data_IF_760034786691
#
_entry.id   IF_760034786691
#
_cell.length_a   1.000
_cell.length_b   1.000
_cell.length_c   1.000
_cell.angle_alpha   90.00
_cell.angle_beta   90.00
_cell.angle_gamma   90.00
#
_symmetry.space_group_name_H-M   'P 1'
#
loop_
_entity.id
_entity.type
_entity.pdbx_description
1 polymer ?
#
# COMPACT_ATOMS: atom_id res chain seq x y z
N UNK A 1 -14.00 -47.31 -40.48
CA UNK A 1 -13.04 -46.29 -39.85
C UNK A 1 -13.25 -44.94 -39.78
N UNK A 2 -14.05 -44.52 -38.96
CA UNK A 2 -13.77 -42.83 -39.15
C UNK A 2 -12.56 -42.35 -38.61
N UNK A 3 -12.08 -41.34 -39.48
CA UNK A 3 -10.84 -40.13 -39.05
C UNK A 3 -10.34 -39.86 -37.75
N UNK A 4 -8.83 -40.57 -37.15
CA UNK A 4 -8.70 -39.69 -35.66
C UNK A 4 -8.43 -37.99 -36.51
N UNK A 5 -8.63 -37.46 -37.52
CA UNK A 5 -7.52 -36.16 -37.79
C UNK A 5 -8.37 -35.06 -37.49
N UNK A 6 -9.48 -35.31 -36.82
CA UNK A 6 -10.54 -34.18 -36.23
C UNK A 6 -9.61 -33.95 -34.50
N UNK A 7 -9.24 -34.43 -33.95
CA UNK A 7 -9.11 -34.16 -32.72
C UNK A 7 -7.64 -33.38 -32.38
N UNK A 8 -6.63 -34.19 -33.10
CA UNK A 8 -5.53 -33.09 -33.11
C UNK A 8 -5.17 -31.92 -33.38
N UNK A 9 -6.17 -31.35 -34.75
CA UNK A 9 -6.31 -29.45 -35.21
C UNK A 9 -7.25 -28.88 -34.06
N UNK A 10 -8.03 -29.16 -33.43
CA UNK A 10 -8.91 -28.76 -32.47
C UNK A 10 -7.93 -28.34 -30.47
N UNK A 11 -6.94 -29.55 -30.54
CA UNK A 11 -5.96 -29.08 -29.49
C UNK A 11 -4.83 -28.18 -29.61
N UNK A 12 -4.57 -28.20 -31.05
CA UNK A 12 -3.29 -27.20 -31.38
C UNK A 12 -4.44 -26.05 -31.64
N UNK A 13 -5.32 -25.99 -32.16
CA UNK A 13 -5.96 -24.37 -32.09
C UNK A 13 -6.46 -23.70 -30.92
N UNK A 14 -6.71 -24.57 -30.10
CA UNK A 14 -6.99 -24.01 -28.77
C UNK A 14 -5.54 -23.76 -27.88
N UNK A 15 -4.58 -24.57 -27.81
CA UNK A 15 -3.37 -24.06 -27.86
C UNK A 15 -2.59 -22.56 -27.87
N UNK A 16 -2.85 -22.63 -29.33
CA UNK A 16 -2.10 -21.21 -29.89
C UNK A 16 -3.38 -20.02 -29.29
N UNK A 17 -4.75 -20.35 -29.38
CA UNK A 17 -5.77 -19.31 -28.80
C UNK A 17 -5.17 -18.96 -27.39
N UNK A 18 -4.83 -19.68 -26.46
CA UNK A 18 -4.58 -19.65 -25.09
C UNK A 18 -3.30 -18.59 -25.49
N UNK A 19 -2.22 -19.57 -25.70
CA UNK A 19 -0.98 -18.51 -26.04
C UNK A 19 -1.17 -16.95 -26.48
N UNK A 20 -2.21 -17.20 -27.44
CA UNK A 20 -2.43 -15.74 -28.01
C UNK A 20 -3.03 -14.83 -27.24
N UNK A 21 -4.06 -14.88 -26.69
CA UNK A 21 -4.55 -14.54 -24.98
C UNK A 21 -3.68 -14.17 -24.19
N UNK A 22 -2.99 -15.37 -23.57
CA UNK A 22 -1.86 -14.91 -22.69
C UNK A 22 -0.78 -13.61 -23.12
N UNK A 23 -0.28 -13.69 -24.38
CA UNK A 23 0.18 -13.11 -24.76
C UNK A 23 0.20 -11.32 -25.30
N UNK A 24 -1.60 -11.14 -25.66
CA UNK A 24 -2.11 -9.87 -25.43
C UNK A 24 -2.45 -9.56 -23.95
N UNK A 25 -2.96 -10.57 -23.22
CA UNK A 25 -2.72 -9.82 -21.29
C UNK A 25 -1.72 -9.56 -21.30
N UNK A 26 -0.51 -10.31 -21.14
CA UNK A 26 1.04 -9.46 -20.95
C UNK A 26 1.01 -7.95 -21.67
N UNK A 27 0.66 -8.21 -22.76
CA UNK A 27 1.24 -6.61 -23.35
C UNK A 27 0.26 -5.96 -23.48
N UNK A 28 -1.19 -5.70 -22.89
CA UNK A 28 -2.15 -5.02 -21.91
C UNK A 28 -1.27 -4.47 -20.53
N UNK A 29 -0.76 -5.38 -20.42
CA UNK A 29 -0.77 -5.20 -18.40
C UNK A 29 0.87 -4.87 -18.11
N UNK A 30 1.47 -4.73 -19.38
CA UNK A 30 2.69 -4.36 -19.32
C UNK A 30 2.71 -2.87 -19.27
N UNK A 31 1.66 -2.16 -20.28
CA UNK A 31 0.87 -0.85 -21.00
C UNK A 31 0.58 -0.32 -19.75
N UNK A 32 0.03 -1.35 -18.86
CA UNK A 32 -1.01 -0.56 -17.42
C UNK A 32 -0.11 -0.15 -16.45
N UNK A 33 1.44 -1.37 -15.98
CA UNK A 33 1.93 -1.19 -15.61
C UNK A 33 3.40 -0.10 -15.74
N UNK A 34 3.64 0.35 -17.37
CA UNK A 34 3.95 1.69 -18.13
C UNK A 34 3.22 2.93 -17.66
N UNK A 35 2.30 2.91 -17.80
CA UNK A 35 1.61 4.18 -17.60
C UNK A 35 1.37 4.61 -16.45
N UNK A 36 1.75 3.69 -15.17
CA UNK A 36 1.25 3.83 -13.82
C UNK A 36 2.87 4.27 -13.28
N UNK A 37 3.87 3.73 -14.17
CA UNK A 37 5.29 4.21 -13.55
C UNK A 37 5.57 5.33 -14.07
N UNK A 38 5.33 6.01 -15.72
CA UNK A 38 5.40 6.81 -16.21
C UNK A 38 4.80 8.31 -14.84
N UNK A 39 3.58 8.01 -14.72
CA UNK A 39 2.74 8.88 -14.02
C UNK A 39 2.83 9.25 -11.98
N UNK A 40 3.41 8.16 -11.53
CA UNK A 40 3.98 7.89 -10.37
C UNK A 40 5.12 9.08 -10.73
N UNK A 41 6.33 8.11 -11.52
CA UNK A 41 7.59 8.70 -11.38
C UNK A 41 7.23 10.63 -11.57
N UNK A 42 6.78 11.46 -12.31
CA UNK A 42 6.82 12.37 -12.30
C UNK A 42 6.11 13.16 -10.68
N UNK A 43 4.94 12.36 -10.62
CA UNK A 43 4.82 12.85 -8.68
C UNK A 43 5.49 12.85 -8.16
N UNK A 44 6.29 11.45 -7.99
CA UNK A 44 7.54 11.23 -6.55
C UNK A 44 8.91 11.92 -7.22
N UNK A 45 9.24 12.68 -8.41
CA UNK A 45 9.82 13.62 -8.70
C UNK A 45 9.91 14.72 -8.04
N UNK A 46 8.36 15.12 -8.24
CA UNK A 46 7.99 17.10 -8.22
C UNK A 46 7.64 17.20 -6.65
N UNK A 47 7.04 16.13 -6.08
CA UNK A 47 6.19 16.16 -5.15
C UNK A 47 7.40 15.59 -3.07
N UNK A 48 7.67 14.22 -3.64
CA UNK A 48 8.13 13.25 -2.66
C UNK A 48 9.40 13.27 -2.22
N UNK A 49 10.05 14.19 -2.99
CA UNK A 49 11.99 14.14 -2.78
C UNK A 49 12.46 14.71 -1.75
N UNK A 50 11.49 15.39 -0.58
CA UNK A 50 12.71 15.27 0.52
C UNK A 50 11.71 15.22 1.76
N UNK A 51 9.93 15.43 1.82
CA UNK A 51 8.90 15.18 2.70
C UNK A 51 8.82 14.21 3.16
N UNK A 52 9.32 12.91 2.38
CA UNK A 52 9.25 11.70 2.85
C UNK A 52 10.32 11.25 3.74
N UNK A 53 11.84 11.96 3.49
CA UNK A 53 12.59 11.56 4.17
C UNK A 53 12.62 11.56 6.11
N UNK A 54 12.36 12.99 6.24
CA UNK A 54 11.99 13.66 7.09
C UNK A 54 10.85 13.18 8.16
N UNK A 55 10.15 12.38 7.37
CA UNK A 55 8.50 11.61 7.67
C UNK A 55 9.53 10.57 8.59
N UNK A 56 9.84 9.85 8.20
CA UNK A 56 10.38 8.36 8.74
C UNK A 56 12.07 8.28 9.63
N UNK A 57 12.10 8.59 11.05
CA UNK A 57 13.30 8.58 11.43
C UNK A 57 13.95 7.08 11.82
N UNK A 58 14.95 6.27 10.93
CA UNK A 58 14.89 5.14 11.14
C UNK A 58 16.90 5.41 12.11
N UNK A 59 16.95 4.45 12.83
CA UNK A 59 18.38 4.43 14.11
C UNK A 59 19.35 3.38 13.62
N UNK A 60 20.26 3.97 12.88
CA UNK A 60 21.12 2.92 11.85
C UNK A 60 22.80 4.48 11.67
N UNK A 61 23.73 3.79 12.13
CA UNK A 61 24.93 4.56 12.23
C UNK A 61 25.59 4.01 11.37
N UNK A 62 26.00 4.30 9.76
CA UNK A 62 26.88 4.40 9.21
C UNK A 62 28.42 4.69 9.65
N UNK A 63 29.37 4.19 9.45
CA UNK A 63 30.69 5.34 9.64
C UNK A 63 30.99 5.66 8.21
N UNK A 64 30.73 7.32 8.42
CA UNK A 64 30.78 8.13 6.64
C UNK A 64 31.82 8.30 6.22
N UNK A 65 33.41 8.60 8.11
CA UNK A 65 34.42 9.34 7.24
C UNK A 65 35.23 9.58 8.25
N UNK A 66 36.71 9.73 8.24
CA UNK A 66 37.59 10.25 9.67
C UNK A 66 38.01 11.74 9.05
N UNK A 67 37.44 12.49 10.41
CA UNK A 67 39.10 13.41 10.33
C UNK A 67 39.52 13.97 11.32
N UNK A 68 40.21 15.02 11.43
CA UNK A 68 40.94 15.50 12.39
C UNK A 68 40.24 15.42 13.72
N UNK A 69 40.63 15.36 15.15
CA UNK A 69 39.68 15.65 16.16
C UNK A 69 40.25 17.17 16.39
N UNK A 70 38.75 17.88 17.10
CA UNK A 70 38.93 19.78 17.44
C UNK A 70 38.66 19.34 18.66
N UNK A 71 39.27 20.43 19.77
CA UNK A 71 39.12 20.56 21.36
C UNK A 71 37.38 20.69 21.39
N UNK A 72 36.60 19.80 22.15
CA UNK A 72 35.11 19.73 22.16
C UNK A 72 34.44 18.95 21.38
N UNK A 73 35.30 18.08 20.71
CA UNK A 73 34.65 16.51 20.06
C UNK A 73 34.51 15.89 21.28
N UNK A 74 33.95 14.90 21.20
CA UNK A 74 33.43 13.53 21.52
C UNK A 74 34.80 12.49 21.71
N UNK A 75 35.49 12.69 22.63
CA UNK A 75 36.63 11.51 22.94
C UNK A 75 36.65 10.41 22.50
N UNK A 76 35.18 10.15 22.95
CA UNK A 76 34.42 8.32 22.62
C UNK A 76 34.59 7.82 21.16
N UNK A 77 35.06 9.00 20.68
CA UNK A 77 34.38 8.63 18.74
C UNK A 77 36.06 8.98 18.15
N UNK A 78 37.22 8.68 19.21
CA UNK A 78 38.68 8.70 18.30
C UNK A 78 38.37 7.64 17.62
N UNK A 79 39.22 7.10 16.50
CA UNK A 79 39.51 5.78 16.13
C UNK A 79 41.04 5.91 16.32
N UNK A 80 41.45 5.26 17.39
CA UNK A 80 42.89 4.61 17.92
C UNK A 80 43.33 4.26 16.56
N UNK A 81 42.84 3.39 16.00
CA UNK A 81 43.70 3.02 14.34
C UNK A 81 44.39 3.68 13.93
N UNK A 82 43.33 4.51 13.44
CA UNK A 82 44.09 6.22 12.27
C UNK A 82 45.03 7.06 13.15
N UNK A 83 44.49 6.72 14.29
CA UNK A 83 45.62 7.78 15.16
C UNK A 83 46.50 7.63 15.41
N UNK A 84 46.95 6.49 15.84
CA UNK A 84 48.24 5.08 15.83
C UNK A 84 48.95 5.42 14.34
N UNK A 85 48.42 5.57 13.35
CA UNK A 85 48.74 5.43 11.49
C UNK A 85 49.34 6.82 11.61
N UNK A 86 48.90 7.75 11.70
CA UNK A 86 49.19 9.22 11.75
C UNK A 86 49.87 10.17 12.32
N UNK A 87 49.89 9.90 13.40
CA UNK A 87 49.86 10.40 15.09
C UNK A 87 49.10 11.47 15.71
N UNK A 88 48.06 11.57 14.74
CA UNK A 88 46.74 12.97 15.32
C UNK A 88 45.97 12.53 15.51
N UNK A 89 45.00 12.36 16.95
CA UNK A 89 43.84 12.17 17.14
C UNK A 89 42.80 12.29 15.79
N UNK A 90 42.13 11.42 15.16
CA UNK A 90 41.11 11.46 14.66
C UNK A 90 40.01 10.70 15.00
N UNK A 91 38.46 11.64 14.60
CA UNK A 91 37.35 11.21 15.14
C UNK A 91 36.33 9.92 13.63
N UNK A 92 36.14 8.90 14.34
CA UNK A 92 34.46 8.72 13.26
C UNK A 92 33.59 9.42 13.32
N UNK A 93 33.77 9.92 12.14
CA UNK A 93 32.11 10.71 12.10
C UNK A 93 31.32 9.21 11.62
N UNK A 94 29.95 9.49 12.28
CA UNK A 94 28.94 8.50 11.60
C UNK A 94 27.91 9.15 11.43
N UNK A 95 27.99 8.96 9.60
CA UNK A 95 25.99 9.66 9.29
C UNK A 95 25.29 8.14 9.48
N UNK A 96 23.98 8.77 9.75
CA UNK A 96 22.93 8.31 10.29
C UNK A 96 22.19 7.57 8.94
N UNK A 97 23.02 6.52 8.43
CA UNK A 97 22.31 6.13 6.98
C UNK A 97 21.41 4.72 7.17
N UNK A 98 20.09 5.55 7.17
CA UNK A 98 18.83 4.98 7.76
C UNK A 98 17.88 4.24 5.88
N UNK A 99 18.21 3.24 6.21
CA UNK A 99 17.98 2.30 5.38
C UNK A 99 16.48 1.54 6.43
N UNK A 100 15.49 2.28 5.37
CA UNK A 100 14.01 1.82 5.61
C UNK A 100 13.49 0.49 5.04
N UNK A 101 12.98 -0.26 5.87
CA UNK A 101 12.11 -1.03 5.61
C UNK A 101 10.61 -1.16 5.32
N UNK A 102 10.16 -0.71 4.17
CA UNK A 102 8.21 -0.21 3.69
C UNK A 102 7.97 -1.63 3.23
N UNK A 103 6.59 -1.90 4.29
CA UNK A 103 5.64 -2.92 3.91
C UNK A 103 4.36 -2.77 3.29
N UNK A 104 4.17 -2.39 2.39
CA UNK A 104 2.90 -2.45 1.53
C UNK A 104 1.94 -3.94 1.84
N UNK A 105 1.20 -3.25 2.60
CA UNK A 105 -0.53 -4.82 2.78
C UNK A 105 -1.35 -4.12 2.11
N UNK A 106 -1.88 -4.68 1.04
CA UNK A 106 -3.04 -4.35 -0.08
C UNK A 106 -4.59 -5.68 0.50
N UNK A 107 -5.50 -4.86 0.59
CA UNK A 107 -6.34 -5.76 0.40
C UNK A 107 -7.03 -5.67 -0.89
N UNK A 108 -7.19 -7.28 -1.28
CA UNK A 108 -7.72 -7.22 -2.40
C UNK A 108 -8.97 -8.42 -2.57
N UNK A 109 -9.65 -8.14 -1.23
CA UNK A 109 -11.03 -8.84 -1.01
C UNK A 109 -12.00 -8.28 -2.53
N UNK A 110 -13.27 -8.56 -2.46
CA UNK A 110 -14.05 -8.69 -3.33
C UNK A 110 -15.10 -7.29 -3.37
N UNK A 111 -14.67 -6.96 -2.05
CA UNK A 111 -15.33 -5.11 -1.76
C UNK A 111 -14.04 -4.27 -2.29
N UNK A 112 -12.86 -4.57 -3.09
CA UNK A 112 -12.12 -3.74 -3.50
C UNK A 112 -12.22 -3.43 -4.96
N UNK A 113 -13.10 -4.87 -5.60
CA UNK A 113 -13.33 -4.50 -7.00
C UNK A 113 -14.88 -3.48 -7.11
N UNK A 114 -15.66 -2.77 -6.42
CA UNK A 114 -16.31 -1.95 -6.49
C UNK A 114 -15.73 -0.54 -6.91
N UNK A 115 -16.45 0.55 -7.65
CA UNK A 115 -16.32 1.44 -8.12
C UNK A 115 -17.25 2.12 -8.90
N UNK A 116 -18.59 3.53 -8.26
CA UNK A 116 -19.34 3.68 -8.57
C UNK A 116 -19.21 4.80 -10.92
N UNK A 117 -17.60 4.65 -10.94
CA UNK A 117 -17.41 5.44 -12.32
C UNK A 117 -16.30 4.96 -12.46
N UNK A 118 -15.52 5.65 -12.89
CA UNK A 118 -14.25 5.31 -14.11
C UNK A 118 -13.23 4.35 -13.27
N UNK A 119 -13.19 4.40 -11.96
CA UNK A 119 -11.93 3.85 -11.10
C UNK A 119 -12.59 3.26 -10.43
N UNK A 120 -11.72 1.72 -10.19
CA UNK A 120 -12.02 0.92 -8.95
C UNK A 120 -11.36 1.24 -7.78
N UNK A 121 -11.75 1.00 -6.71
CA UNK A 121 -11.18 1.29 -5.28
C UNK A 121 -9.66 0.54 -5.63
N UNK A 122 -9.45 -1.11 -6.04
CA UNK A 122 -8.22 -1.70 -6.35
C UNK A 122 -7.68 -0.76 -7.41
N UNK A 123 -8.24 -0.01 -8.26
CA UNK A 123 -7.42 0.60 -9.59
C UNK A 123 -6.46 1.88 -8.69
N UNK A 124 -7.38 2.57 -7.75
CA UNK A 124 -6.64 3.79 -7.26
C UNK A 124 -5.29 2.97 -6.18
N UNK A 125 -5.82 1.68 -5.31
CA UNK A 125 -4.86 1.63 -3.77
C UNK A 125 -3.54 0.68 -4.82
N UNK A 126 -3.54 0.27 -6.31
CA UNK A 126 -2.78 -0.13 -7.24
C UNK A 126 -1.51 1.09 -7.40
N UNK A 127 -2.79 2.14 -7.65
CA UNK A 127 -1.75 3.62 -8.29
C UNK A 127 -1.03 3.97 -6.85
N UNK A 128 -1.49 3.87 -5.73
CA UNK A 128 -1.16 4.42 -4.28
C UNK A 128 0.23 3.82 -3.74
N UNK A 129 0.16 2.28 -4.30
CA UNK A 129 1.06 1.66 -3.97
C UNK A 129 2.28 1.65 -4.88
N UNK A 130 2.20 2.10 -5.94
CA UNK A 130 3.37 1.84 -7.03
C UNK A 130 4.10 3.33 -6.80
N UNK A 131 3.04 4.59 -6.35
CA UNK A 131 3.75 5.61 -6.07
C UNK A 131 4.52 6.13 -4.25
N UNK A 132 3.74 5.31 -3.54
CA UNK A 132 4.71 4.72 -2.42
C UNK A 132 5.98 4.08 -2.46
N UNK A 133 6.06 2.88 -3.36
CA UNK A 133 7.21 2.05 -3.87
C UNK A 133 8.32 3.16 -4.70
N UNK A 134 7.86 3.20 -5.29
CA UNK A 134 8.97 4.58 -6.63
C UNK A 134 9.07 5.62 -5.20
N UNK A 135 8.98 6.13 -4.05
CA UNK A 135 9.16 7.10 -3.51
C UNK A 135 10.40 6.78 -2.77
N UNK A 136 9.87 5.17 -1.69
CA UNK A 136 10.89 4.85 -0.93
C UNK A 136 12.02 4.23 -1.60
N UNK A 137 11.89 3.71 -2.93
CA UNK A 137 13.23 3.41 -4.00
C UNK A 137 14.11 4.28 -3.79
N UNK A 138 13.63 6.12 -4.53
CA UNK A 138 14.16 7.15 -5.00
C UNK A 138 15.25 7.50 -3.52
N UNK A 139 14.40 7.50 -2.29
CA UNK A 139 15.33 7.15 -1.00
C UNK A 139 16.04 6.05 -0.56
N UNK A 140 16.39 5.15 -1.65
CA UNK A 140 17.37 3.68 -1.20
C UNK A 140 16.36 3.05 -0.07
N UNK A 141 15.10 3.08 -0.14
CA UNK A 141 15.22 2.35 1.00
C UNK A 141 14.10 0.67 0.58
N UNK A 142 14.23 -0.20 1.06
CA UNK A 142 13.86 -1.58 0.97
C UNK A 142 11.97 -0.82 0.67
N UNK A 143 11.65 -2.38 -0.34
CA UNK A 143 9.81 -2.21 -0.50
C UNK A 143 9.72 -3.90 -0.94
N UNK A 144 8.95 -3.94 0.66
CA UNK A 144 7.71 -5.31 -0.11
C UNK A 144 6.56 -5.18 0.17
N UNK A 145 5.84 -6.41 -0.24
CA UNK A 145 4.21 -5.91 -0.81
C UNK A 145 3.78 -7.58 -0.07
N UNK A 146 2.68 -7.17 0.36
CA UNK A 146 1.46 -8.33 0.77
C UNK A 146 0.24 -8.06 0.11
N UNK A 147 -0.09 -8.89 -0.46
CA UNK A 147 -1.41 -8.82 -0.82
C UNK A 147 -2.84 -9.71 0.35
N UNK A 148 -4.00 -9.13 0.92
CA UNK A 148 -4.55 -10.07 1.60
C UNK A 148 -6.07 -9.90 1.41
N UNK A 149 -6.99 -11.24 2.08
CA UNK A 149 -8.13 -11.04 1.98
C UNK A 149 -8.66 -11.88 3.38
N UNK A 150 -9.22 -13.17 3.26
CA UNK A 150 -9.23 -13.36 4.18
C UNK A 150 -7.80 -14.64 4.56
N UNK A 151 -6.71 -14.36 4.01
CA UNK A 151 -5.39 -15.30 4.33
C UNK A 151 -4.72 -14.39 3.48
N UNK A 152 -3.40 -14.26 3.37
CA UNK A 152 -1.67 -13.44 2.62
C UNK A 152 -2.01 -14.53 1.54
N UNK A 153 -2.26 -13.80 0.34
CA UNK A 153 -2.34 -14.20 -1.30
C UNK A 153 -1.20 -14.46 -1.62
N UNK A 154 -0.34 -13.63 -1.14
CA UNK A 154 0.98 -13.48 -1.97
C UNK A 154 1.85 -12.19 -0.94
N UNK A 155 3.10 -12.86 -0.76
CA UNK A 155 4.05 -11.76 -0.12
C UNK A 155 5.65 -11.79 -0.91
N UNK A 156 6.06 -10.72 -1.64
CA UNK A 156 7.26 -10.22 -1.81
C UNK A 156 8.01 -10.02 -0.81
N UNK A 157 8.87 -10.24 -0.42
CA UNK A 157 9.82 -9.90 0.81
C UNK A 157 10.48 -8.23 0.55
N UNK A 158 10.92 -7.58 0.89
CA UNK A 158 11.23 -6.28 0.92
C UNK A 158 12.79 -6.44 0.32
N UNK A 159 12.87 -5.70 -0.82
CA UNK A 159 14.08 -5.56 -1.53
C UNK A 159 14.49 -4.25 -2.32
N UNK A 160 15.37 -3.93 -2.60
CA UNK A 160 15.92 -2.52 -3.18
C UNK A 160 15.71 -2.67 -4.82
N UNK A 161 15.97 -1.13 -5.36
CA UNK A 161 15.73 -1.06 -6.80
C UNK A 161 14.89 -1.51 -7.85
N UNK A 162 14.98 -0.53 -8.87
CA UNK A 162 13.85 -0.08 -9.80
C UNK A 162 12.96 -1.45 -10.46
N UNK A 163 14.08 -2.63 -10.60
CA UNK A 163 13.58 -3.87 -11.26
C UNK A 163 12.46 -4.16 -10.28
N UNK A 164 12.44 -4.50 -9.28
CA UNK A 164 12.24 -5.04 -8.01
C UNK A 164 10.49 -4.74 -7.82
N UNK A 165 10.87 -2.89 -8.23
CA UNK A 165 8.82 -2.47 -7.69
C UNK A 165 8.88 -2.97 -9.04
N UNK A 166 8.75 -2.91 -10.27
CA UNK A 166 8.41 -3.39 -11.40
C UNK A 166 7.83 -4.38 -10.95
N UNK A 167 7.95 -5.31 -10.55
CA UNK A 167 7.68 -6.84 -10.31
C UNK A 167 6.60 -6.66 -9.64
N UNK A 168 6.80 -5.65 -8.22
CA UNK A 168 5.54 -5.98 -7.33
C UNK A 168 4.38 -5.21 -8.03
N UNK A 169 4.68 -4.13 -9.00
CA UNK A 169 3.08 -3.50 -9.69
C UNK A 169 3.00 -4.37 -10.40
N UNK A 170 3.26 -5.13 -11.09
CA UNK A 170 3.31 -6.60 -12.41
C UNK A 170 2.33 -7.43 -11.02
N UNK A 171 3.05 -7.86 -10.42
CA UNK A 171 2.13 -8.68 -9.51
C UNK A 171 1.13 -8.37 -8.58
N UNK A 172 0.85 -7.44 -8.48
CA UNK A 172 -0.09 -6.93 -8.13
C UNK A 172 -1.16 -6.71 -9.21
N UNK A 173 -0.95 -6.01 -10.62
CA UNK A 173 -2.13 -5.82 -11.61
C UNK A 173 -2.20 -7.61 -12.50
N UNK A 174 -1.32 -8.44 -12.03
CA UNK A 174 -1.99 -9.59 -12.20
C UNK A 174 -2.69 -10.71 -11.50
N UNK A 175 -3.26 -9.71 -10.20
CA UNK A 175 -3.83 -10.92 -9.13
C UNK A 175 -5.38 -10.75 -9.92
N UNK A 176 -5.76 -11.83 -9.80
CA UNK A 176 -7.70 -11.97 -10.57
C UNK A 176 -8.56 -11.67 -8.95
N UNK A 177 -8.82 -10.20 -9.15
CA UNK A 177 -9.69 -9.82 -8.59
C UNK A 177 -11.30 -10.17 -8.37
N UNK A 178 -11.37 -10.46 -10.14
CA UNK A 178 -12.66 -11.28 -10.04
C UNK A 178 -13.30 -12.48 -9.39
N UNK A 179 -12.38 -13.72 -9.50
CA UNK A 179 -12.57 -14.67 -9.32
C UNK A 179 -12.65 -14.72 -7.36
N UNK A 180 -12.52 -13.97 -6.94
CA UNK A 180 -12.41 -14.25 -5.36
C UNK A 180 -13.76 -13.00 -4.45
N UNK A 181 -14.91 -14.45 -4.55
CA UNK A 181 -15.36 -14.13 -3.08
C UNK A 181 -14.90 -14.35 -1.73
N UNK A 182 -13.88 -13.44 -1.42
CA UNK A 182 -13.27 -13.49 -0.25
C UNK A 182 -13.51 -12.60 0.35
N UNK A 183 -14.15 -13.09 1.47
CA UNK A 183 -13.68 -12.02 2.60
C UNK A 183 -12.71 -11.32 3.20
N UNK A 184 -12.60 -9.54 3.91
CA UNK A 184 -11.31 -9.10 3.82
C UNK A 184 -11.66 -9.65 5.54
N UNK A 185 -10.23 -9.95 6.20
CA UNK A 185 -9.28 -9.90 7.40
C UNK A 185 -8.54 -9.36 7.51
N UNK A 186 -8.67 -8.19 8.16
CA UNK A 186 -7.63 -6.59 8.27
C UNK A 186 -6.39 -7.65 9.45
N UNK A 187 -7.24 -8.54 10.42
CA UNK A 187 -6.34 -9.52 11.66
C UNK A 187 -5.10 -9.94 11.16
N UNK A 188 -5.68 -10.41 9.86
CA UNK A 188 -4.61 -12.18 9.35
C UNK A 188 -3.54 -11.09 8.27
N UNK A 189 -3.64 -10.02 7.97
CA UNK A 189 -2.61 -9.09 7.31
C UNK A 189 -1.83 -8.27 8.36
N UNK A 190 -2.58 -8.10 10.02
CA UNK A 190 -1.63 -7.47 10.45
C UNK A 190 -1.07 -8.56 11.20
N UNK A 191 -1.06 -9.61 11.66
CA UNK A 191 -0.49 -10.88 12.48
C UNK A 191 0.25 -11.39 11.33
N UNK A 192 0.27 -10.98 10.32
CA UNK A 192 1.45 -11.36 9.39
C UNK A 192 2.97 -10.64 9.27
N UNK A 193 2.16 -9.36 9.15
CA UNK A 193 3.00 -8.50 9.33
C UNK A 193 3.90 -8.09 10.22
N UNK A 194 3.42 -8.33 11.92
CA UNK A 194 3.79 -8.67 12.96
C UNK A 194 4.84 -9.84 12.88
N UNK A 195 5.16 -10.95 12.59
CA UNK A 195 5.56 -12.46 12.65
C UNK A 195 6.96 -11.88 11.24
N UNK A 196 6.50 -11.18 10.03
CA UNK A 196 7.67 -11.22 9.37
C UNK A 196 8.94 -10.05 9.82
N UNK A 197 8.15 -8.87 10.15
CA UNK A 197 9.08 -7.78 10.53
C UNK A 197 9.77 -7.90 11.71
N UNK A 198 10.95 -7.96 11.91
CA UNK A 198 11.70 -8.30 13.10
C UNK A 198 12.56 -7.00 13.55
N UNK A 199 12.25 -6.02 12.33
CA UNK A 199 12.98 -4.50 12.58
C UNK A 199 12.04 -3.53 12.38
N UNK A 200 12.12 -2.07 13.50
CA UNK A 200 11.20 -1.08 12.77
C UNK A 200 11.00 -0.84 11.61
N UNK A 201 10.00 -0.81 10.98
CA UNK A 201 9.37 -0.61 9.51
C UNK A 201 8.23 0.29 9.37
N UNK A 202 8.21 0.61 8.19
CA UNK A 202 7.04 1.48 7.89
C UNK A 202 6.05 0.68 7.35
N UNK A 203 4.81 0.50 7.40
CA UNK A 203 3.84 -0.59 7.31
C UNK A 203 2.47 0.54 6.62
N UNK A 204 2.33 -0.06 5.10
CA UNK A 204 1.64 1.21 4.70
C UNK A 204 0.04 0.09 4.27
N UNK A 205 -1.23 -0.04 5.08
CA UNK A 205 -2.02 -0.85 5.20
C UNK A 205 -3.16 -0.13 4.26
N UNK A 206 -3.54 -0.57 3.12
CA UNK A 206 -4.23 -0.11 1.74
C UNK A 206 -5.69 -1.41 2.39
N UNK A 207 -6.92 -0.63 2.32
CA UNK A 207 -8.18 -1.34 2.76
C UNK A 207 -9.35 -0.43 2.81
N UNK A 208 -10.46 -1.11 2.76
CA UNK A 208 -11.36 -0.26 2.94
C UNK A 208 -11.98 -0.15 4.19
N UNK A 209 -11.44 -1.04 4.58
CA UNK A 209 -11.31 -1.33 7.25
C UNK A 209 -12.94 -1.44 7.28
N UNK A 210 -13.42 -2.21 6.13
CA UNK A 210 -14.96 -3.00 7.02
C UNK A 210 -14.71 -4.42 7.20
N UNK A 211 -14.25 -4.30 8.79
CA UNK A 211 -13.44 -5.57 9.72
C UNK A 211 -13.32 -4.81 10.77
N UNK A 212 -14.32 -5.72 11.81
CA UNK A 212 -14.45 -4.91 13.59
C UNK A 212 -13.33 -5.28 14.04
N UNK A 213 -12.60 -6.43 13.63
CA UNK A 213 -12.02 -7.27 15.27
C UNK A 213 -10.06 -7.53 14.99
N UNK A 214 -9.83 -6.24 14.57
CA UNK A 214 -8.70 -5.90 14.64
C UNK A 214 -7.70 -4.57 15.57
N UNK A 215 -8.50 -4.59 16.12
CA UNK A 215 -7.63 -3.15 17.01
C UNK A 215 -6.75 -3.44 17.96
N UNK A 216 -6.88 -4.54 18.77
CA UNK A 216 -5.43 -4.94 19.42
C UNK A 216 -4.58 -5.13 19.04
N UNK A 217 -4.28 -5.72 17.72
CA UNK A 217 -3.45 -6.61 16.63
C UNK A 217 -2.81 -5.30 16.34
N UNK A 218 -3.12 -4.32 15.85
CA UNK A 218 -3.48 -3.07 15.17
C UNK A 218 -2.79 -1.88 16.07
N UNK A 219 -2.87 -2.10 17.44
CA UNK A 219 -2.56 -1.32 18.57
C UNK A 219 -1.09 -1.93 18.77
N UNK A 220 -0.87 -2.64 18.72
CA UNK A 220 0.54 -3.81 18.83
C UNK A 220 1.46 -3.33 17.64
N UNK A 221 0.87 -3.71 16.52
CA UNK A 221 1.49 -3.37 15.23
C UNK A 221 2.01 -1.78 15.63
N UNK A 222 1.13 -0.72 15.95
CA UNK A 222 1.55 0.81 15.32
C UNK A 222 2.61 1.16 16.69
N UNK A 223 2.78 0.32 17.95
CA UNK A 223 3.63 0.17 18.71
C UNK A 223 5.12 -0.40 18.60
N UNK A 224 5.08 -1.18 17.60
CA UNK A 224 6.04 -1.48 17.08
C UNK A 224 6.62 -0.80 15.69
N UNK A 225 6.13 -0.74 14.91
CA UNK A 225 6.31 -0.24 13.92
C UNK A 225 5.92 1.26 13.58
N UNK A 226 5.85 1.62 12.00
CA UNK A 226 5.31 3.38 11.70
C UNK A 226 4.11 2.41 10.96
N UNK A 227 2.65 2.53 11.03
CA UNK A 227 1.80 2.08 10.77
C UNK A 227 0.87 2.95 10.04
N UNK A 228 0.64 3.12 8.82
CA UNK A 228 -0.20 4.44 8.42
C UNK A 228 -1.40 3.80 7.53
N UNK A 229 -2.18 3.86 7.79
CA UNK A 229 -3.65 3.25 7.00
C UNK A 229 -4.23 4.11 6.12
N UNK A 230 -4.53 3.65 5.04
CA UNK A 230 -4.76 4.40 3.47
C UNK A 230 -6.23 3.62 3.06
N UNK A 231 -7.35 4.48 4.00
CA UNK A 231 -8.57 4.05 3.49
C UNK A 231 -9.35 4.38 2.06
N UNK A 232 -9.75 2.98 1.47
CA UNK A 232 -9.95 3.74 0.30
C UNK A 232 -11.59 3.14 0.32
N UNK A 233 -12.04 4.53 -0.50
CA UNK A 233 -13.67 4.11 -0.38
C UNK A 233 -14.60 4.83 -1.34
N UNK A 234 -15.67 4.13 -2.11
CA UNK A 234 -16.27 4.89 -2.70
C UNK A 234 -17.88 5.81 -2.25
N UNK A 235 -17.75 6.88 -3.00
CA UNK A 235 -18.23 8.15 -2.77
C UNK A 235 -19.82 7.96 -2.70
N UNK A 236 -20.10 6.57 -3.34
CA UNK A 236 -21.68 5.93 -3.41
C UNK A 236 -21.94 5.02 -2.14
N UNK A 237 -20.72 4.94 -1.54
CA UNK A 237 -20.81 4.11 -0.41
C UNK A 237 -21.02 4.19 0.77
N UNK A 238 -21.26 6.01 1.17
CA UNK A 238 -21.08 7.34 2.08
C UNK A 238 -22.52 8.14 1.57
N UNK A 239 -23.03 7.80 0.39
CA UNK A 239 -24.00 8.74 0.06
C UNK A 239 -24.43 8.14 -1.39
N UNK A 240 -25.84 7.92 -1.30
CA UNK A 240 -26.60 7.05 -2.58
C UNK A 240 -27.43 8.22 -2.94
N UNK A 241 -27.04 8.42 -4.53
CA UNK A 241 -27.58 9.39 -5.49
C UNK A 241 -28.89 8.64 -5.74
N UNK A 242 -29.94 9.82 -6.41
CA UNK A 242 -31.72 9.36 -6.62
C UNK A 242 -30.96 8.47 -7.79
N UNK A 243 -30.99 7.02 -7.66
CA UNK A 243 -30.98 6.13 -8.76
C UNK A 243 -32.39 5.10 -8.84
N UNK A 244 -33.76 5.36 -8.34
CA UNK A 244 -34.50 4.83 -8.34
C UNK A 244 -34.49 3.51 -7.33
N UNK A 245 -35.20 2.26 -7.31
CA UNK A 245 -34.96 1.05 -6.65
C UNK A 245 -34.21 0.43 -7.41
N UNK A 246 -32.59 0.31 -6.48
CA UNK A 246 -30.75 -0.46 -6.48
C UNK A 246 -31.04 -1.63 -5.71
N UNK A 247 -30.32 -2.76 -6.30
CA UNK A 247 -30.37 -3.49 -5.60
C UNK A 247 -28.65 -3.90 -5.00
N UNK A 248 -28.55 -3.92 -3.80
CA UNK A 248 -27.74 -3.73 -3.74
C UNK A 248 -26.88 -5.41 -2.79
N UNK A 249 -25.92 -6.09 -3.69
CA UNK A 249 -25.25 -7.10 -3.81
C UNK A 249 -24.11 -6.74 -2.40
N UNK A 250 -24.19 -7.67 -1.42
CA UNK A 250 -23.20 -7.62 -0.30
C UNK A 250 -22.25 -8.78 -0.70
N UNK A 251 -21.04 -8.12 -1.00
CA UNK A 251 -20.20 -8.77 -1.65
C UNK A 251 -19.13 -10.01 -0.64
N UNK A 252 -19.44 -9.39 0.66
CA UNK A 252 -19.14 -10.75 1.53
C UNK A 252 -20.36 -11.31 2.18
N UNK A 253 -21.37 -11.28 2.61
CA UNK A 253 -22.24 -11.66 2.76
C UNK A 253 -23.11 -12.47 1.42
N UNK A 254 -22.80 -12.18 0.63
CA UNK A 254 -23.44 -13.11 -0.32
C UNK A 254 -25.08 -13.05 -0.69
N UNK A 255 -25.47 -11.37 0.08
CA UNK A 255 -27.27 -11.53 0.24
C UNK A 255 -27.10 -10.12 -0.69
N UNK A 256 -28.17 -9.83 -1.03
CA UNK A 256 -28.86 -9.17 -2.23
C UNK A 256 -30.33 -8.34 -1.23
N UNK A 257 -30.65 -7.20 -1.04
CA UNK A 257 -31.39 -6.10 -0.90
C UNK A 257 -31.45 -5.24 -1.35
N UNK A 258 -32.52 -4.94 -1.84
CA UNK A 258 -33.42 -4.10 -2.43
C UNK A 258 -34.15 -2.47 -1.62
N UNK A 259 -33.38 -1.36 -2.34
CA UNK A 259 -33.60 -0.06 -1.82
C UNK A 259 -34.14 0.62 -2.94
N UNK A 260 -35.09 1.40 -1.78
CA UNK A 260 -35.44 3.08 -2.49
C UNK A 260 -35.08 3.79 -2.61
N UNK A 261 -34.12 4.27 -3.40
CA UNK A 261 -33.00 5.05 -3.53
C UNK A 261 -33.76 6.62 -3.58
N UNK A 262 -34.79 6.59 -4.21
CA UNK A 262 -36.26 7.67 -4.35
C UNK A 262 -36.75 8.58 -3.18
N UNK A 263 -36.74 7.66 -2.05
CA UNK A 263 -36.95 7.93 -0.81
C UNK A 263 -35.77 9.31 0.06
N UNK A 264 -35.90 10.32 -0.07
CA UNK A 264 -34.83 11.28 0.70
C UNK A 264 -34.94 10.86 2.22
N UNK A 265 -35.95 10.32 2.69
CA UNK A 265 -35.52 9.91 4.21
C UNK A 265 -34.64 8.52 4.57
N UNK A 266 -34.27 7.89 3.44
CA UNK A 266 -33.84 6.77 3.60
C UNK A 266 -32.27 6.93 2.53
N UNK A 267 -32.52 7.80 1.71
CA UNK A 267 -30.67 8.78 1.64
C UNK A 267 -30.12 9.29 2.49
N UNK A 268 -31.24 10.21 3.62
CA UNK A 268 -30.47 10.99 4.83
C UNK A 268 -30.57 9.67 5.55
N UNK A 269 -30.82 9.14 5.86
CA UNK A 269 -30.58 7.99 6.91
C UNK A 269 -29.56 7.34 6.75
N UNK A 270 -28.96 6.71 5.47
CA UNK A 270 -28.08 5.73 5.95
C UNK A 270 -27.00 6.58 5.06
N UNK A 271 -26.41 8.40 5.01
CA UNK A 271 -25.59 9.16 4.68
C UNK A 271 -25.32 9.29 6.70
N UNK A 272 -26.70 9.52 7.11
CA UNK A 272 -26.09 9.52 8.49
C UNK A 272 -25.46 8.36 9.18
N UNK A 273 -25.87 7.50 9.02
CA UNK A 273 -25.41 6.63 9.63
C UNK A 273 -23.73 6.04 9.07
N UNK A 274 -23.44 6.31 7.64
CA UNK A 274 -22.60 6.27 7.25
C UNK A 274 -21.46 7.25 8.13
N UNK A 275 -21.48 8.27 8.23
CA UNK A 275 -20.98 9.50 8.65
C UNK A 275 -20.60 8.90 10.45
N UNK A 276 -21.69 8.33 11.10
CA UNK A 276 -21.63 7.96 12.61
C UNK A 276 -20.79 6.94 12.59
N UNK A 277 -20.72 5.84 11.58
CA UNK A 277 -19.30 4.61 11.70
C UNK A 277 -17.99 5.34 11.40
N UNK A 278 -17.94 6.52 10.27
CA UNK A 278 -16.73 7.10 9.87
C UNK A 278 -15.99 7.72 11.39
N UNK A 279 -17.20 8.93 12.00
CA UNK A 279 -16.47 9.47 13.10
C UNK A 279 -16.27 8.16 14.49
N UNK A 280 -17.07 7.22 14.70
CA UNK A 280 -16.42 6.43 15.26
C UNK A 280 -15.31 5.75 15.20
N UNK A 281 -14.90 5.19 13.64
CA UNK A 281 -13.87 4.52 12.95
C UNK A 281 -12.54 5.61 13.42
N UNK A 282 -12.66 7.09 12.89
CA UNK A 282 -11.58 7.86 13.06
C UNK A 282 -11.32 8.22 14.18
N UNK A 283 -12.27 8.40 15.69
CA UNK A 283 -11.83 8.49 16.86
C UNK A 283 -11.52 7.05 17.58
N UNK A 284 -11.32 5.58 17.10
CA UNK A 284 -10.81 4.54 17.23
C UNK A 284 -9.24 4.59 17.06
N UNK A 285 -8.98 5.42 16.27
CA UNK A 285 -8.04 5.16 15.56
C UNK A 285 -6.95 6.48 16.36
N UNK A 286 -7.92 7.71 16.39
CA UNK A 286 -7.10 8.42 17.33
C UNK A 286 -6.59 7.91 19.02
N UNK A 287 -7.79 7.05 19.17
CA UNK A 287 -7.14 6.81 20.56
C UNK A 287 -6.25 5.74 20.38
N UNK A 288 -5.62 5.07 19.57
CA UNK A 288 -4.36 4.38 19.75
C UNK A 288 -3.59 4.83 18.61
N UNK A 289 -3.23 6.17 18.24
CA UNK A 289 -2.38 7.19 17.84
C UNK A 289 -1.96 6.15 16.21
N UNK A 290 -2.84 5.87 15.69
CA UNK A 290 -2.80 5.56 14.48
C UNK A 290 -3.46 6.28 13.40
N UNK A 291 -2.30 6.38 12.32
CA UNK A 291 -2.16 7.46 11.48
C UNK A 291 -3.42 7.04 10.49
N UNK A 292 -4.67 7.74 9.87
CA UNK A 292 -5.25 6.84 8.95
C UNK A 292 -5.31 8.36 8.26
N UNK A 293 -5.21 7.97 6.70
CA UNK A 293 -5.57 8.55 5.18
C UNK A 293 -7.02 8.35 5.24
N UNK A 294 -7.94 8.91 4.45
CA UNK A 294 -9.18 8.55 4.18
C UNK A 294 -9.53 9.24 2.75
N UNK A 295 -9.12 8.66 1.36
CA UNK A 295 -9.43 8.64 -0.07
C UNK A 295 -10.74 8.31 -0.65
N UNK A 296 -11.33 9.09 -0.98
CA UNK A 296 -12.14 8.46 -2.71
C UNK A 296 -11.59 8.52 -3.37
N UNK A 297 -12.52 7.35 -4.23
CA UNK A 297 -12.11 7.05 -5.76
C UNK A 297 -12.04 8.57 -6.70
N UNK A 298 -12.71 9.30 -6.17
CA UNK A 298 -13.05 10.42 -7.19
C UNK A 298 -12.01 11.38 -6.57
N UNK A 299 -11.01 11.26 -5.66
CA UNK A 299 -10.01 12.32 -4.83
C UNK A 299 -9.10 12.22 -5.79
N UNK A 300 -8.30 13.75 -5.63
CA UNK A 300 -6.87 13.49 -5.74
C UNK A 300 -6.41 13.24 -4.96
N UNK A 301 -6.21 11.86 -4.79
CA UNK A 301 -5.19 11.11 -3.33
C UNK A 301 -3.60 11.65 -3.22
N UNK A 302 -3.70 12.09 -4.75
CA UNK A 302 -1.45 12.48 -4.11
C UNK A 302 -1.60 14.12 -3.47
N UNK A 303 -2.87 14.83 -3.56
CA UNK A 303 -3.14 16.39 -2.28
C UNK A 303 -3.16 15.75 -0.56
N UNK A 304 -4.22 14.37 -0.86
CA UNK A 304 -4.29 13.98 0.46
C UNK A 304 -2.98 13.22 0.92
N UNK A 305 -2.03 12.95 0.17
CA UNK A 305 -1.02 11.90 0.75
C UNK A 305 0.09 13.19 1.21
N UNK A 306 0.15 14.38 0.15
CA UNK A 306 1.00 15.14 0.50
C UNK A 306 0.69 16.24 1.68
N UNK A 307 -0.61 16.60 1.70
CA UNK A 307 -0.91 17.17 3.01
C UNK A 307 -0.63 16.01 4.41
N UNK A 308 -0.51 14.96 4.27
CA UNK A 308 -0.38 14.09 5.41
C UNK A 308 0.97 14.00 5.55
N UNK A 309 1.71 13.79 4.60
CA UNK A 309 3.44 13.89 4.94
C UNK A 309 3.45 15.13 5.57
N UNK A 310 3.50 16.49 4.83
CA UNK A 310 3.34 17.50 5.34
C UNK A 310 3.42 17.57 6.81
N UNK A 311 1.77 17.35 7.19
CA UNK A 311 1.46 17.45 8.47
C UNK A 311 2.40 16.89 9.80
N UNK A 312 2.78 15.72 8.83
CA UNK A 312 3.68 14.61 9.67
C UNK A 312 5.22 15.56 10.09
N UNK A 313 5.56 15.77 9.08
CA UNK A 313 6.92 16.34 9.24
C UNK A 313 6.82 17.64 10.26
N UNK A 314 6.03 18.07 10.36
CA UNK A 314 5.68 19.60 11.48
C UNK A 314 5.22 18.91 12.91
N UNK A 315 5.30 17.88 13.18
CA UNK A 315 5.15 17.14 14.45
C UNK A 315 6.12 16.60 15.02
N UNK A 316 7.28 16.42 14.30
CA UNK A 316 8.39 15.66 14.28
C UNK A 316 9.83 16.48 14.87
#
# INVERSE_FOLDING_TARGET
APSLVGSEMCIRDSFKKYQYLSFVMSKEILKKVRQIEIRTKNIVNDFFGGDYHSNFKGRGMTFSEVREYVPGDDVRSIDWNVTARTGKPHLKIFEEERELSVLILIDVSSSGVFGSKKNLKIDLGVEIAAMLSFSAIKNNDKVGLALFSDKVEKYIPPKKGKKHVLRLITDIVNHDFENSNKRTSIKTAIDFANKISKRKSVIFLISDFIDDNFWNELKFLNFKHDVIGLQIYDAYERNFPNLGIINIHDSETGENTWIDTTSKKIRDKFQKNSIEKLNSFSKKCKNIGFDLIQISTDDDYIKFLMQFFRSRANRS
#
